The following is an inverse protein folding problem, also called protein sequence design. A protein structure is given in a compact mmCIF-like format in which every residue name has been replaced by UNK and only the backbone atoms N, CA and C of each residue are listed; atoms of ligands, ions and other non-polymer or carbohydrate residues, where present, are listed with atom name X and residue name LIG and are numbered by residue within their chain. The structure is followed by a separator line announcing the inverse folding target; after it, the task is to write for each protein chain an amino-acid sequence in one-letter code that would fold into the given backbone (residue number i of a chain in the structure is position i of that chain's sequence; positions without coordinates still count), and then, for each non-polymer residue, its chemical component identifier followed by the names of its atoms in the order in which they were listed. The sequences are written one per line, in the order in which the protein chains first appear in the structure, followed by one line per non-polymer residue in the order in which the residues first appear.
data_IF_724066198492
#
_entry.id   IF_724066198492
#
_cell.length_a   1.000
_cell.length_b   1.000
_cell.length_c   1.000
_cell.angle_alpha   90.00
_cell.angle_beta   90.00
_cell.angle_gamma   90.00
#
_symmetry.space_group_name_H-M   'P 1'
#
loop_
_entity.id
_entity.type
_entity.pdbx_description
1 polymer ?
#
# COMPACT_ATOMS: atom_id res chain seq x y z
N UNK A 1 22.19 14.40 -9.44
CA UNK A 1 20.81 14.30 -8.76
C UNK A 1 20.62 13.30 -10.38
N UNK A 2 20.87 12.01 -10.29
CA UNK A 2 19.95 10.91 -11.34
C UNK A 2 18.60 10.71 -10.93
N UNK A 3 17.77 11.53 -11.64
CA UNK A 3 16.37 11.61 -11.71
C UNK A 3 15.82 10.17 -12.66
N UNK A 4 15.89 9.34 -11.61
CA UNK A 4 15.77 7.74 -11.96
C UNK A 4 13.88 7.92 -12.44
N UNK A 5 14.13 8.24 -13.88
CA UNK A 5 12.06 8.30 -13.99
C UNK A 5 11.88 7.07 -14.32
N UNK A 6 11.51 6.28 -12.87
CA UNK A 6 10.96 4.87 -12.47
C UNK A 6 9.66 5.04 -12.92
N UNK A 7 9.76 3.74 -13.84
CA UNK A 7 8.17 3.91 -14.32
C UNK A 7 6.90 3.60 -13.23
N UNK A 8 5.76 4.47 -12.71
CA UNK A 8 5.28 4.01 -11.67
C UNK A 8 4.11 3.14 -12.69
N UNK A 9 4.37 1.83 -11.47
CA UNK A 9 3.28 0.57 -12.08
C UNK A 9 2.20 0.32 -11.45
N UNK A 10 1.01 0.41 -12.25
CA UNK A 10 -0.23 0.34 -11.80
C UNK A 10 -0.65 -0.92 -11.74
N UNK A 11 -0.92 -1.41 -10.59
CA UNK A 11 -1.56 -2.28 -10.14
C UNK A 11 -3.08 -1.98 -9.67
N UNK A 12 -3.84 -3.33 -9.71
CA UNK A 12 -5.15 -3.64 -9.42
C UNK A 12 -5.38 -4.48 -8.16
N UNK A 13 -5.97 -3.81 -6.80
CA UNK A 13 -5.89 -4.81 -5.57
C UNK A 13 -7.38 -5.03 -5.52
N UNK A 14 -7.94 -5.93 -5.85
CA UNK A 14 -9.25 -6.37 -5.89
C UNK A 14 -9.68 -6.16 -4.22
N UNK A 15 -11.22 -5.57 -4.42
CA UNK A 15 -11.17 -5.22 -2.79
C UNK A 15 -12.25 -6.94 -2.70
N UNK A 16 -12.32 -7.09 -1.32
CA UNK A 16 -12.58 -8.40 -1.01
C UNK A 16 -13.86 -8.62 -1.07
N UNK A 17 -15.07 -7.96 -0.87
CA UNK A 17 -15.97 -7.91 -1.21
C UNK A 17 -16.91 -8.08 -2.62
N UNK A 18 -15.66 -8.30 -3.55
CA UNK A 18 -15.86 -8.38 -4.91
C UNK A 18 -16.86 -6.62 -5.52
N UNK A 19 -16.84 -6.39 -4.72
CA UNK A 19 -17.31 -4.63 -5.31
C UNK A 19 -16.57 -3.75 -6.43
N UNK A 20 -15.51 -4.18 -6.61
CA UNK A 20 -14.22 -3.55 -7.23
C UNK A 20 -12.74 -3.62 -7.20
N UNK A 21 -12.42 -2.93 -7.11
CA UNK A 21 -10.73 -3.18 -6.55
C UNK A 21 -10.04 -1.12 -6.76
N UNK A 22 -8.93 -1.63 -5.89
CA UNK A 22 -8.22 -0.19 -6.16
C UNK A 22 -6.98 -0.29 -7.04
N UNK A 23 -6.60 1.09 -7.34
CA UNK A 23 -5.33 1.16 -7.95
C UNK A 23 -4.71 1.89 -7.46
N UNK A 24 -3.90 0.83 -7.26
CA UNK A 24 -1.89 1.35 -6.41
C UNK A 24 -1.36 1.79 -7.46
N UNK A 25 -0.53 3.01 -7.03
CA UNK A 25 0.41 3.15 -7.72
C UNK A 25 2.16 2.93 -7.62
N UNK A 26 2.86 2.02 -8.08
CA UNK A 26 4.07 1.93 -6.92
C UNK A 26 5.54 2.11 -7.68
N UNK A 27 6.42 2.76 -7.69
CA UNK A 27 7.84 2.32 -8.41
C UNK A 27 8.24 1.22 -8.01
N UNK A 28 7.73 0.32 -7.14
CA UNK A 28 8.39 -0.79 -6.23
C UNK A 28 7.49 -2.08 -6.57
N UNK A 29 7.11 -2.66 -7.44
CA UNK A 29 6.31 -3.54 -7.70
C UNK A 29 6.62 -4.95 -7.42
N UNK A 30 8.41 -5.31 -6.80
CA UNK A 30 8.49 -6.37 -6.37
C UNK A 30 7.89 -6.35 -5.25
N UNK A 31 8.09 -5.31 -4.26
CA UNK A 31 7.25 -5.62 -2.54
C UNK A 31 5.93 -5.83 -2.84
N UNK A 32 5.00 -5.88 -3.84
CA UNK A 32 3.65 -6.42 -3.55
C UNK A 32 3.35 -7.41 -2.77
N UNK A 33 4.39 -8.47 -2.52
CA UNK A 33 3.87 -9.62 -1.98
C UNK A 33 4.14 -9.12 0.33
N UNK A 34 5.18 -7.94 0.18
CA UNK A 34 5.53 -7.51 1.63
C UNK A 34 4.13 -6.41 1.96
N UNK A 35 3.35 -6.18 0.68
CA UNK A 35 2.03 -5.36 1.89
C UNK A 35 0.94 -5.70 2.54
N UNK A 36 1.53 -5.03 3.66
CA UNK A 36 0.21 -5.47 4.87
C UNK A 36 -1.17 -4.52 4.76
N UNK A 37 -1.26 -3.64 4.70
CA UNK A 37 -1.76 -2.39 4.53
C UNK A 37 -1.86 -1.36 2.84
N UNK A 38 -3.04 -1.17 3.14
CA UNK A 38 -3.44 -0.41 1.92
C UNK A 38 -3.30 1.30 2.51
N UNK A 39 -2.75 2.19 2.16
CA UNK A 39 -3.37 3.68 2.74
C UNK A 39 -3.47 4.75 2.02
N UNK A 40 -4.77 5.15 2.60
CA UNK A 40 -5.59 6.32 1.72
C UNK A 40 -5.37 7.40 2.65
N UNK A 41 -5.61 8.67 1.58
CA UNK A 41 -5.80 9.82 2.64
C UNK A 41 -7.34 9.87 2.76
N UNK A 42 -7.47 10.40 4.27
CA UNK A 42 -8.74 10.92 4.64
C UNK A 42 -10.13 11.77 4.13
N UNK A 43 -9.34 12.86 3.46
CA UNK A 43 -9.65 13.86 3.07
C UNK A 43 -9.80 13.76 1.37
N UNK A 44 -9.46 12.46 0.73
CA UNK A 44 -9.52 11.95 -0.56
C UNK A 44 -10.83 11.30 -0.67
N UNK A 45 -12.08 12.04 -1.31
CA UNK A 45 -13.46 12.04 -1.39
C UNK A 45 -13.03 11.05 -2.41
N UNK A 46 -12.62 10.50 -3.45
CA UNK A 46 -12.30 9.31 -4.31
C UNK A 46 -12.31 7.97 -3.31
N UNK A 47 -11.81 7.90 -2.54
CA UNK A 47 -11.19 6.46 -1.86
C UNK A 47 -11.73 6.43 -0.16
N UNK A 48 -12.27 7.73 0.53
CA UNK A 48 -12.31 7.52 1.80
C UNK A 48 -13.40 6.81 2.23
N UNK A 49 -14.35 6.37 1.39
CA UNK A 49 -15.35 5.57 1.17
C UNK A 49 -14.92 4.08 1.45
N UNK A 50 -13.44 3.68 1.24
CA UNK A 50 -12.45 2.18 0.97
C UNK A 50 -11.76 2.33 2.66
N UNK A 51 -11.94 3.32 3.16
CA UNK A 51 -10.92 3.14 5.13
C UNK A 51 -12.08 1.89 5.67
N UNK A 52 -11.47 0.77 5.96
CA UNK A 52 -11.75 0.09 6.93
C UNK A 52 -12.43 -1.14 6.04
N UNK A 53 -12.06 -0.97 4.21
CA UNK A 53 -12.38 -1.99 3.34
C UNK A 53 -11.51 -2.90 3.45
N UNK A 54 -11.47 -4.52 3.08
CA UNK A 54 -10.18 -5.11 3.03
C UNK A 54 -9.79 -5.10 1.32
N UNK A 55 -8.79 -5.20 0.80
CA UNK A 55 -8.49 -5.45 -0.50
C UNK A 55 -7.42 -6.85 -0.57
N UNK A 56 -7.74 -7.63 -1.81
CA UNK A 56 -6.55 -8.67 -1.80
C UNK A 56 -5.71 -7.86 -2.59
N UNK A 57 -4.16 -8.51 -1.99
CA UNK A 57 -3.37 -8.63 -2.38
C UNK A 57 -2.61 -9.52 -3.39
N UNK A 58 -2.65 -8.51 -5.02
CA UNK A 58 -2.23 -9.56 -6.04
C UNK A 58 -0.94 -11.03 -6.10
N UNK A 59 -1.26 -12.03 -6.58
CA UNK A 59 -0.11 -12.91 -6.06
C UNK A 59 -0.13 -13.61 -4.64
N UNK A 60 -0.12 -13.22 -3.99
CA UNK A 60 -0.16 -13.98 -2.60
C UNK A 60 -1.48 -13.93 -1.83
N UNK A 61 -2.46 -13.71 -2.80
CA UNK A 61 -3.99 -14.00 -2.50
C UNK A 61 -4.15 -13.97 -0.78
N UNK A 62 -3.80 -12.73 -0.16
CA UNK A 62 -3.49 -11.93 1.15
C UNK A 62 -4.55 -10.74 1.66
N UNK A 63 -4.98 -11.04 2.34
CA UNK A 63 -5.91 -10.05 2.60
C UNK A 63 -5.93 -8.66 3.18
N UNK A 64 -5.52 -7.37 3.24
CA UNK A 64 -5.08 -6.39 3.73
C UNK A 64 -5.83 -5.68 3.93
N UNK A 65 -5.74 -4.62 5.05
CA UNK A 65 -6.94 -3.60 5.28
C UNK A 65 -6.53 -2.29 4.52
N UNK A 66 -8.07 -1.71 4.03
CA UNK A 66 -7.25 -0.07 3.93
C UNK A 66 -7.69 1.04 5.14
N UNK A 67 -6.72 1.56 5.43
CA UNK A 67 -5.85 2.02 6.59
C UNK A 67 -6.09 3.82 5.80
N UNK A 68 -6.50 4.78 6.66
CA UNK A 68 -6.84 6.32 6.71
C UNK A 68 -5.15 6.90 6.85
N UNK A 69 -4.24 7.13 6.32
CA UNK A 69 -2.84 8.10 6.50
C UNK A 69 -3.18 9.27 5.90
N UNK A 70 -3.03 10.43 6.74
CA UNK A 70 -3.25 12.16 6.52
C UNK A 70 -1.53 12.20 5.50
N UNK A 71 -0.61 11.28 5.72
CA UNK A 71 0.47 11.71 5.26
C UNK A 71 0.74 10.97 3.61
N UNK A 72 -0.18 10.71 3.72
CA UNK A 72 -0.89 10.12 2.00
C UNK A 72 -0.67 11.35 1.55
N UNK A 73 -0.50 11.54 0.01
CA UNK A 73 -0.62 12.87 -1.03
C UNK A 73 -1.81 11.96 -2.07
N UNK A 74 -3.00 12.79 -1.87
CA UNK A 74 -3.77 12.26 -2.62
C UNK A 74 -3.43 12.62 -4.32
N UNK A 75 -2.56 13.63 -4.51
CA UNK A 75 -2.12 14.38 -6.01
C UNK A 75 -0.74 12.74 -6.64
N UNK A 76 -0.27 12.25 -5.65
CA UNK A 76 1.00 11.08 -6.18
C UNK A 76 0.72 10.11 -6.41
N UNK A 77 1.13 9.67 -7.52
CA UNK A 77 0.38 8.51 -8.26
C UNK A 77 -1.46 8.55 -8.63
N UNK A 78 -1.43 7.47 -7.91
CA UNK A 78 -3.54 7.04 -7.47
C UNK A 78 -4.03 7.73 -6.54
N UNK A 79 -2.96 7.84 -5.38
CA UNK A 79 -3.27 8.74 -4.16
C UNK A 79 -3.80 7.52 -3.26
N UNK A 80 -3.54 6.29 -3.36
CA UNK A 80 -3.45 5.05 -2.92
C UNK A 80 -2.28 4.38 -2.88
N UNK A 81 -2.38 4.20 -1.56
CA UNK A 81 -0.53 3.20 -1.47
C UNK A 81 -0.09 2.48 -0.60
N UNK A 82 0.38 1.57 -1.13
CA UNK A 82 0.80 0.40 -0.25
C UNK A 82 1.79 0.49 0.50
N UNK A 83 1.98 -0.34 1.61
CA UNK A 83 2.34 -0.05 3.05
C UNK A 83 3.44 -1.26 3.30
N UNK A 84 4.43 -1.57 3.42
CA UNK A 84 5.20 -2.54 3.25
C UNK A 84 5.81 -2.22 4.30
N UNK A 85 6.37 -3.60 5.30
CA UNK A 85 6.97 -3.84 6.91
C UNK A 85 8.64 -3.42 6.46
N UNK A 86 8.97 -3.72 5.19
CA UNK A 86 10.78 -2.99 5.05
C UNK A 86 10.21 -1.98 3.96
N UNK A 87 9.40 -1.51 4.12
CA UNK A 87 9.71 -0.35 2.79
C UNK A 87 10.31 0.99 2.80
N UNK A 88 9.85 1.79 2.96
CA UNK A 88 10.58 3.33 3.05
C UNK A 88 10.65 3.49 4.77
N UNK A 89 11.35 4.60 5.24
CA UNK A 89 11.34 5.22 6.38
C UNK A 89 9.66 5.54 6.69
N UNK A 90 8.82 5.92 5.53
CA UNK A 90 7.31 6.35 6.05
C UNK A 90 6.67 5.19 6.26
N UNK A 91 6.70 4.05 5.75
CA UNK A 91 6.15 2.65 5.82
C UNK A 91 5.87 2.36 6.73
N UNK A 92 7.64 2.52 7.78
CA UNK A 92 8.03 1.88 9.53
C UNK A 92 7.16 3.11 10.13
N UNK A 93 6.97 4.45 9.80
CA UNK A 93 6.11 4.81 10.77
C UNK A 93 4.90 4.89 10.46
N UNK A 94 4.38 4.70 9.38
CA UNK A 94 2.36 3.93 9.02
C UNK A 94 2.32 3.06 9.55
N UNK A 95 3.24 2.06 9.75
CA UNK A 95 3.12 0.64 10.51
C UNK A 95 2.98 0.76 11.54
N UNK A 96 3.96 2.11 12.39
CA UNK A 96 4.20 1.99 13.94
C UNK A 96 2.66 2.94 14.37
N UNK A 97 2.56 3.62 13.57
CA UNK A 97 1.23 4.72 13.72
C UNK A 97 -0.04 3.93 14.04
N UNK A 98 -0.45 2.81 13.24
CA UNK A 98 -1.68 2.32 12.77
C UNK A 98 -1.63 1.08 13.43
N UNK A 99 -0.13 0.91 14.28
CA UNK A 99 0.05 -0.29 15.08
C UNK A 99 -0.25 -1.76 14.17
N UNK A 100 0.06 -1.59 13.01
CA UNK A 100 -0.18 -2.57 11.68
C UNK A 100 0.70 -3.92 11.95
N UNK A 101 0.31 -5.26 11.17
CA UNK A 101 0.83 -6.45 12.18
C UNK A 101 2.41 -6.43 10.80
N UNK A 102 3.58 -6.74 11.63
CA UNK A 102 4.70 -6.55 11.41
C UNK A 102 4.99 -8.13 10.78
N UNK A 103 4.61 -8.34 9.16
CA UNK A 103 5.27 -9.94 8.43
C UNK A 103 6.60 -9.52 8.05
N UNK A 104 7.06 -10.44 8.88
CA UNK A 104 9.08 -10.52 8.40
C UNK A 104 8.89 -10.99 7.18
N UNK A 105 9.34 -10.39 6.19
CA UNK A 105 9.38 -11.28 4.50
C UNK A 105 10.87 -11.43 4.51
N UNK A 106 11.95 -10.73 4.87
CA UNK A 106 12.99 -10.40 5.09
C UNK A 106 13.86 -11.34 6.27
N UNK A 107 14.00 -12.13 6.11
CA UNK A 107 14.79 -12.80 7.30
C UNK A 107 16.33 -12.42 7.07
N UNK A 108 17.21 -12.41 8.38
CA UNK A 108 17.86 -11.30 8.62
C UNK A 108 19.38 -11.37 7.57
N UNK A 109 19.01 -12.45 6.82
CA UNK A 109 19.80 -12.58 5.51
C UNK A 109 19.73 -11.60 4.61
N UNK A 110 18.36 -11.14 4.00
CA UNK A 110 18.65 -10.19 3.08
C UNK A 110 17.76 -11.25 1.52
N UNK A 111 17.41 -11.92 1.96
CA UNK A 111 16.65 -13.36 1.22
C UNK A 111 15.44 -13.47 1.69
#
# INVERSE_FOLDING_TARGET
YETMQGELHYIRFPLKDGSGYLLIATTRPEFIPACVAVAVNPSDERYSAYIGKEVMVPIINRQVQVISDESVLPSFGTGVVMICTYGDKEDVKIVKRHNLPVIMLLTENGL
#
